data_IF_487688351404
#
_entry.id   IF_487688351404
#
_cell.length_a   1.000
_cell.length_b   1.000
_cell.length_c   1.000
_cell.angle_alpha   90.00
_cell.angle_beta   90.00
_cell.angle_gamma   90.00
#
_symmetry.space_group_name_H-M   'P 1'
#
loop_
_entity.id
_entity.type
_entity.pdbx_description
1 polymer ?
#
# COMPACT_ATOMS: atom_id res chain seq x y z
N UNK A 1 17.53 9.52 -7.09
CA UNK A 1 17.15 10.95 -6.02
C UNK A 1 15.92 10.96 -5.97
N UNK A 2 14.92 10.53 -6.24
CA UNK A 2 13.72 10.53 -6.04
C UNK A 2 13.24 9.68 -5.02
N UNK A 3 12.23 9.85 -4.29
CA UNK A 3 11.67 9.26 -2.58
C UNK A 3 11.59 8.04 -3.24
N UNK A 4 12.86 7.17 -2.50
CA UNK A 4 12.97 5.70 -2.44
C UNK A 4 12.61 5.33 -0.90
N UNK A 5 12.32 3.74 -1.09
CA UNK A 5 12.14 2.93 0.00
C UNK A 5 13.03 3.52 1.41
N UNK A 6 12.47 3.38 2.38
CA UNK A 6 13.25 4.12 3.58
C UNK A 6 14.25 3.14 4.21
N UNK A 7 15.48 3.32 4.37
CA UNK A 7 16.28 3.11 5.11
C UNK A 7 17.44 2.20 3.81
N UNK A 8 17.02 2.30 2.63
CA UNK A 8 17.85 1.61 1.61
C UNK A 8 18.95 2.47 1.22
N UNK A 9 20.14 1.86 1.18
CA UNK A 9 21.77 2.40 0.38
C UNK A 9 21.94 2.99 -0.31
N UNK A 10 20.88 2.86 -1.60
CA UNK A 10 20.40 2.86 -3.01
C UNK A 10 19.09 3.38 -3.04
N UNK A 11 18.75 4.40 -4.11
CA UNK A 11 17.72 5.22 -4.67
C UNK A 11 16.50 4.47 -5.75
N UNK A 12 17.12 2.97 -6.00
CA UNK A 12 16.69 2.74 -7.21
C UNK A 12 15.60 1.82 -7.22
N UNK A 13 15.11 1.74 -5.79
CA UNK A 13 13.69 1.69 -5.19
C UNK A 13 12.82 1.97 -4.76
N UNK A 14 12.85 2.98 -6.25
CA UNK A 14 11.84 4.91 -6.05
C UNK A 14 10.29 4.27 -5.47
N UNK A 15 9.44 4.99 -4.60
CA UNK A 15 8.00 4.75 -4.01
C UNK A 15 7.91 5.97 -4.68
N UNK A 16 8.11 7.43 -4.91
CA UNK A 16 7.38 8.14 -5.28
C UNK A 16 8.14 8.58 -6.17
N UNK A 17 7.98 8.92 -7.36
CA UNK A 17 8.48 9.90 -8.51
C UNK A 17 8.51 11.38 -8.74
N UNK A 18 7.55 11.75 -8.36
CA UNK A 18 7.24 13.04 -7.76
C UNK A 18 7.62 13.48 -6.90
N UNK A 19 8.32 12.94 -6.23
CA UNK A 19 8.94 13.80 -4.45
C UNK A 19 10.38 13.29 -4.46
N UNK A 20 11.16 14.40 -4.27
CA UNK A 20 12.69 14.05 -3.87
C UNK A 20 12.80 14.13 -2.62
N UNK A 21 13.77 12.48 -2.23
CA UNK A 21 14.01 11.87 -1.16
C UNK A 21 14.29 13.13 0.03
N UNK A 22 13.52 12.82 0.99
CA UNK A 22 13.94 13.35 2.03
C UNK A 22 15.02 13.28 2.92
N UNK A 23 15.38 11.77 2.66
CA UNK A 23 16.63 11.42 3.57
C UNK A 23 17.74 11.96 2.99
N UNK A 24 17.63 12.73 1.74
CA UNK A 24 18.98 13.13 1.26
C UNK A 24 18.47 15.01 1.50
N UNK A 25 17.83 15.24 2.13
CA UNK A 25 17.12 16.64 2.04
C UNK A 25 16.63 17.37 1.66
N UNK A 26 15.48 15.88 0.57
CA UNK A 26 14.33 16.67 -0.30
C UNK A 26 14.69 17.93 -1.18
N UNK A 27 13.29 18.78 -1.20
CA UNK A 27 13.90 19.73 -2.27
C UNK A 27 14.61 20.75 -2.07
N UNK A 28 14.59 21.30 -1.03
CA UNK A 28 15.39 21.98 0.08
C UNK A 28 16.94 21.89 -0.38
N UNK A 29 16.95 20.70 -0.12
CA UNK A 29 18.45 20.29 -0.06
C UNK A 29 19.14 19.99 -1.56
N UNK A 30 18.11 19.68 -2.61
CA UNK A 30 18.48 19.44 -3.62
C UNK A 30 18.64 21.07 -4.34
N UNK A 31 17.72 22.02 -4.29
CA UNK A 31 18.36 23.29 -4.38
C UNK A 31 19.46 23.91 -4.05
N UNK A 32 19.80 23.76 -2.90
CA UNK A 32 21.14 23.98 -1.77
C UNK A 32 22.50 23.61 -2.74
N UNK A 33 22.36 22.42 -3.21
CA UNK A 33 23.09 21.77 -3.53
C UNK A 33 23.49 22.01 -5.47
N UNK A 34 22.54 21.93 -5.82
CA UNK A 34 22.42 22.63 -7.33
C UNK A 34 23.03 24.16 -7.65
N UNK A 35 22.57 25.29 -6.81
CA UNK A 35 22.92 26.36 -6.11
C UNK A 35 24.83 26.12 -6.01
N UNK A 36 25.06 25.62 -5.17
CA UNK A 36 26.16 25.29 -4.78
C UNK A 36 26.84 24.69 -5.72
N UNK A 37 26.70 24.15 -6.90
CA UNK A 37 27.64 23.39 -8.25
C UNK A 37 27.63 24.54 -9.06
N UNK A 38 26.12 24.93 -9.30
CA UNK A 38 26.39 26.25 -10.23
C UNK A 38 27.17 27.33 -10.05
N UNK A 39 27.62 27.54 -8.89
CA UNK A 39 28.76 29.09 -8.45
C UNK A 39 29.99 28.28 -8.78
N UNK A 40 30.09 27.05 -8.74
CA UNK A 40 31.87 26.52 -9.40
C UNK A 40 32.19 25.89 -10.54
N UNK A 41 31.02 26.02 -10.84
CA UNK A 41 30.91 25.87 -12.93
C UNK A 41 30.77 24.51 -13.14
N UNK A 42 29.82 23.57 -12.15
CA UNK A 42 29.50 22.25 -12.34
C UNK A 42 28.48 21.97 -12.74
N UNK A 43 28.44 20.93 -13.31
CA UNK A 43 26.94 20.43 -13.64
C UNK A 43 26.88 19.11 -13.31
N UNK A 44 25.52 18.77 -13.20
CA UNK A 44 24.92 17.90 -12.31
C UNK A 44 24.37 16.70 -13.61
N UNK A 45 24.88 15.68 -12.88
CA UNK A 45 23.76 14.46 -13.67
C UNK A 45 23.02 13.55 -12.32
N UNK A 46 21.71 13.36 -12.87
CA UNK A 46 21.48 12.74 -12.18
C UNK A 46 21.00 11.38 -12.71
N UNK A 47 21.15 10.63 -11.56
CA UNK A 47 20.87 8.93 -11.85
C UNK A 47 18.89 8.92 -11.52
N UNK A 48 18.93 7.91 -12.43
CA UNK A 48 17.16 7.98 -12.81
C UNK A 48 16.48 6.55 -13.46
N UNK A 49 15.80 5.82 -12.18
CA UNK A 49 15.67 4.54 -12.76
C UNK A 49 14.01 4.88 -13.16
N UNK A 50 13.21 5.11 -14.41
CA UNK A 50 12.16 5.46 -14.51
C UNK A 50 11.43 3.99 -15.04
N UNK A 51 12.11 3.02 -14.75
CA UNK A 51 11.36 1.66 -15.39
C UNK A 51 10.35 0.82 -14.39
N UNK A 52 10.77 1.08 -13.23
CA UNK A 52 10.21 0.10 -12.28
C UNK A 52 10.20 0.91 -10.70
N UNK A 53 9.32 0.77 -9.87
CA UNK A 53 9.18 1.40 -8.63
C UNK A 53 9.30 0.24 -7.51
N UNK A 54 9.39 0.16 -6.43
CA UNK A 54 9.16 -0.47 -4.93
C UNK A 54 7.79 -0.76 -5.13
N UNK A 55 7.50 -1.80 -5.10
CA UNK A 55 6.41 -2.70 -4.43
C UNK A 55 5.90 -3.15 -3.24
N UNK A 56 6.90 -3.20 -2.48
CA UNK A 56 7.29 -4.30 -1.15
C UNK A 56 6.77 -2.90 0.04
N UNK A 57 6.05 -3.69 1.25
CA UNK A 57 5.12 -3.43 2.08
C UNK A 57 4.27 -2.42 1.75
N UNK A 58 4.18 -0.90 2.48
CA UNK A 58 3.16 0.24 2.74
C UNK A 58 3.45 1.77 2.20
N UNK A 59 4.51 1.53 1.50
CA UNK A 59 5.54 2.81 1.45
C UNK A 59 4.80 3.29 -0.43
N UNK A 60 4.62 2.58 -0.95
CA UNK A 60 3.92 2.55 -2.42
C UNK A 60 2.64 3.23 -2.33
N UNK A 61 2.01 4.62 -2.25
CA UNK A 61 0.54 4.44 -2.61
C UNK A 61 -0.02 4.40 -3.84
N UNK A 62 0.97 4.42 -4.81
CA UNK A 62 0.02 3.75 -6.42
C UNK A 62 0.16 2.62 -6.30
N UNK A 63 0.91 1.60 -5.71
CA UNK A 63 0.45 0.20 -5.41
C UNK A 63 -0.40 0.20 -4.65
N UNK A 64 -0.70 0.61 -3.24
CA UNK A 64 -1.91 0.51 -2.82
C UNK A 64 -2.93 0.53 -2.97
N UNK A 65 -2.88 1.42 -3.85
CA UNK A 65 -4.53 1.96 -4.59
C UNK A 65 -4.75 0.84 -5.57
N UNK A 66 -3.60 0.22 -6.68
CA UNK A 66 -3.91 -0.88 -7.18
C UNK A 66 -4.29 -2.05 -6.32
N UNK A 67 -3.47 -2.57 -5.37
CA UNK A 67 -3.94 -3.65 -4.82
C UNK A 67 -5.76 -3.24 -3.91
N UNK A 68 -5.74 -2.50 -3.74
CA UNK A 68 -7.25 -1.71 -3.27
C UNK A 68 -8.30 -1.84 -4.22
N UNK A 69 -8.23 -1.18 -5.19
CA UNK A 69 -9.18 -1.09 -6.51
C UNK A 69 -8.73 -1.75 -7.44
N UNK A 70 -7.64 -2.59 -7.94
CA UNK A 70 -7.47 -3.72 -9.38
C UNK A 70 -7.80 -2.71 -10.27
N UNK A 71 -8.01 -3.76 -11.37
CA UNK A 71 -8.06 -2.83 -12.75
C UNK A 71 -8.62 -1.22 -12.55
N UNK A 72 -9.61 -1.68 -11.96
CA UNK A 72 -10.32 0.09 -11.87
C UNK A 72 -9.23 1.08 -11.27
N UNK A 73 -8.15 1.16 -10.41
CA UNK A 73 -7.04 2.15 -10.08
C UNK A 73 -7.09 3.12 -10.91
N UNK A 74 -6.90 4.58 -10.52
CA UNK A 74 -6.07 5.41 -11.56
C UNK A 74 -4.74 5.02 -11.87
N UNK A 75 -4.05 4.31 -11.32
CA UNK A 75 -2.87 3.52 -11.26
C UNK A 75 -2.81 2.15 -11.94
N UNK A 76 -3.65 1.33 -12.21
CA UNK A 76 -3.36 0.48 -13.13
C UNK A 76 -2.39 0.30 -13.92
N UNK A 77 -2.99 0.98 -15.09
CA UNK A 77 -1.82 1.49 -16.13
C UNK A 77 -0.05 1.39 -15.71
N UNK A 78 -0.06 1.76 -14.42
CA UNK A 78 1.49 2.04 -14.24
C UNK A 78 2.53 0.84 -13.83
N UNK A 79 1.83 -0.20 -13.61
CA UNK A 79 2.36 -1.26 -13.38
C UNK A 79 2.02 -2.41 -14.40
N UNK A 80 2.91 -3.11 -15.09
CA UNK A 80 2.79 -4.07 -16.06
C UNK A 80 2.39 -5.78 -15.30
N UNK A 81 0.61 -5.60 -15.32
CA UNK A 81 0.05 -6.75 -14.07
C UNK A 81 -1.20 -7.63 -15.36
N UNK A 82 -0.83 -8.88 -15.51
CA UNK A 82 -1.63 -9.63 -16.29
C UNK A 82 -2.84 -10.12 -15.56
N UNK A 83 -3.83 -9.19 -15.24
CA UNK A 83 -5.27 -9.31 -14.30
C UNK A 83 -6.18 -10.95 -14.89
N UNK A 84 -5.54 -11.41 -16.03
CA UNK A 84 -6.11 -12.65 -16.32
C UNK A 84 -5.55 -13.86 -16.12
N UNK A 85 -4.27 -13.36 -15.91
CA UNK A 85 -3.25 -14.84 -15.54
C UNK A 85 -4.02 -15.54 -14.29
N UNK A 86 -4.93 -15.43 -13.87
CA UNK A 86 -4.88 -16.54 -12.72
C UNK A 86 -5.87 -17.36 -12.86
N UNK A 87 -6.16 -18.91 -14.28
CA UNK A 87 -6.83 -19.17 -14.88
C UNK A 87 -8.04 -20.39 -13.73
N UNK A 88 -7.99 -20.21 -12.09
CA UNK A 88 -8.67 -20.65 -11.71
C UNK A 88 -9.76 -19.35 -10.98
N UNK A 89 -9.70 -18.27 -11.15
CA UNK A 89 -10.42 -17.75 -10.52
C UNK A 89 -11.13 -16.71 -11.87
N UNK A 90 -13.02 -16.74 -11.09
CA UNK A 90 -13.66 -16.11 -12.37
C UNK A 90 -13.63 -14.37 -12.29
N UNK A 91 -12.31 -13.77 -11.81
CA UNK A 91 -12.39 -12.37 -11.35
C UNK A 91 -11.29 -11.98 -11.57
N UNK A 92 -10.59 -11.08 -12.32
CA UNK A 92 -9.63 -10.37 -12.16
C UNK A 92 -8.78 -10.74 -11.14
N UNK A 93 -7.43 -10.95 -11.11
CA UNK A 93 -7.09 -10.94 -9.32
C UNK A 93 -5.71 -10.82 -9.86
N UNK A 94 -4.61 -10.50 -8.43
CA UNK A 94 -3.37 -10.47 -8.87
C UNK A 94 -2.16 -11.57 -7.72
N UNK A 95 -1.54 -12.38 -8.21
CA UNK A 95 -1.00 -12.94 -7.29
C UNK A 95 0.34 -12.01 -6.42
N UNK A 96 0.28 -11.87 -5.32
CA UNK A 96 1.43 -11.42 -4.32
C UNK A 96 2.52 -12.74 -3.86
N UNK A 97 3.52 -13.33 -4.50
CA UNK A 97 4.17 -14.21 -3.75
C UNK A 97 5.09 -13.85 -2.54
N UNK A 98 4.19 -12.97 -1.36
CA UNK A 98 4.76 -12.55 -0.03
C UNK A 98 4.67 -13.26 1.33
N UNK A 99 3.97 -14.51 1.29
CA UNK A 99 3.68 -15.62 2.25
C UNK A 99 5.03 -16.64 2.29
N UNK A 100 5.60 -16.65 3.40
CA UNK A 100 6.64 -17.30 3.80
C UNK A 100 6.50 -18.51 3.89
N UNK A 101 4.62 -19.32 3.89
CA UNK A 101 4.22 -20.55 3.70
C UNK A 101 2.98 -20.30 3.32
N UNK A 102 2.23 -21.38 3.12
CA UNK A 102 0.57 -22.15 2.78
C UNK A 102 -0.14 -21.00 3.68
N UNK A 103 -1.26 -19.98 2.50
CA UNK A 103 -2.05 -19.44 3.19
C UNK A 103 -2.56 -19.58 4.53
N UNK A 104 -3.10 -21.41 4.25
CA UNK A 104 -3.82 -21.86 5.99
C UNK A 104 -3.50 -21.43 6.89
N UNK A 105 -1.50 -21.97 6.81
CA UNK A 105 -1.02 -22.50 8.09
C UNK A 105 -0.33 -20.74 8.40
N UNK A 106 -0.45 -19.32 7.57
CA UNK A 106 0.04 -18.29 7.78
C UNK A 106 -1.17 -17.68 8.48
N UNK A 107 -2.60 -18.12 8.09
CA UNK A 107 -3.77 -17.60 8.75
C UNK A 107 -4.10 -17.91 10.22
N UNK A 108 -3.50 -19.28 10.17
CA UNK A 108 -3.65 -20.44 11.73
C UNK A 108 -2.88 -20.20 12.68
N UNK A 109 -1.42 -19.34 12.40
CA UNK A 109 -1.09 -18.95 13.06
C UNK A 109 -0.96 -17.53 13.41
N UNK A 110 -2.36 -16.71 12.98
CA UNK A 110 -1.98 -15.17 13.02
C UNK A 110 -1.15 -14.24 12.88
N UNK A 111 -0.73 -14.97 11.68
CA UNK A 111 0.73 -13.67 10.60
C UNK A 111 -0.24 -12.70 9.91
N UNK A 112 -1.72 -13.12 9.64
CA UNK A 112 -2.33 -12.30 8.72
C UNK A 112 -3.58 -11.73 9.30
N UNK A 113 -3.36 -10.34 9.53
CA UNK A 113 -3.95 -9.78 10.67
C UNK A 113 -5.08 -8.96 10.16
N UNK A 114 -6.39 -8.52 10.39
CA UNK A 114 -7.02 -7.78 9.54
C UNK A 114 -7.12 -6.52 10.75
N UNK A 115 -6.56 -5.27 10.26
CA UNK A 115 -6.39 -3.97 11.19
C UNK A 115 -7.50 -2.97 10.23
N UNK A 116 -8.12 -2.10 10.99
CA UNK A 116 -9.42 -0.75 10.81
C UNK A 116 -7.70 0.09 11.15
N UNK A 117 -8.25 0.94 9.56
CA UNK A 117 -7.44 2.40 10.25
C UNK A 117 -8.81 3.77 10.55
N UNK A 118 -8.63 4.22 11.89
CA UNK A 118 -9.88 5.29 11.97
C UNK A 118 -9.51 6.64 11.20
N UNK A 119 -7.97 6.88 10.57
CA UNK A 119 -8.13 7.95 10.53
C UNK A 119 -8.13 7.86 8.70
N UNK A 120 -7.86 6.93 8.37
CA UNK A 120 -8.36 6.72 6.80
C UNK A 120 -9.88 6.01 7.02
N UNK A 121 -10.58 5.56 7.52
CA UNK A 121 -11.67 5.12 7.81
C UNK A 121 -11.57 3.71 6.87
N UNK A 122 -10.15 3.01 6.66
CA UNK A 122 -9.89 2.02 5.97
C UNK A 122 -9.68 0.83 6.98
N UNK A 123 -10.01 -0.44 6.21
CA UNK A 123 -9.77 -1.68 6.02
C UNK A 123 -8.31 -2.24 5.50
N UNK A 124 -7.22 -3.17 5.91
CA UNK A 124 -6.17 -3.96 5.44
C UNK A 124 -6.34 -5.11 5.94
N UNK A 125 -5.91 -6.43 5.47
CA UNK A 125 -5.09 -7.43 5.74
C UNK A 125 -3.49 -7.07 6.15
N UNK A 126 -2.76 -7.52 6.93
CA UNK A 126 -1.36 -6.63 7.25
C UNK A 126 -0.88 -8.41 7.08
N UNK A 127 0.12 -8.62 6.89
CA UNK A 127 1.39 -10.02 6.94
C UNK A 127 2.70 -9.12 7.03
N UNK A 128 3.20 -9.20 8.32
CA UNK A 128 4.07 -8.40 8.62
C UNK A 128 4.20 -7.27 8.55
N UNK A 129 5.24 -6.19 7.36
CA UNK A 129 5.42 -4.99 6.99
C UNK A 129 4.48 -4.85 5.53
N UNK A 130 3.85 -5.88 5.19
CA UNK A 130 3.15 -5.98 3.97
C UNK A 130 1.56 -5.39 4.14
N UNK A 131 1.15 -4.42 3.76
CA UNK A 131 -0.54 -3.85 4.00
C UNK A 131 -1.05 -4.20 2.68
N UNK A 132 -2.07 -5.04 2.83
CA UNK A 132 -2.79 -5.53 1.91
C UNK A 132 -4.37 -4.69 1.99
N UNK A 133 -4.67 -3.32 1.27
CA UNK A 133 -6.03 -2.57 1.32
C UNK A 133 -6.99 -3.75 1.10
N UNK A 134 -7.95 -3.47 1.89
CA UNK A 134 -9.30 -4.05 1.26
C UNK A 134 -10.44 -3.10 0.47
N UNK A 135 -10.71 -3.61 -0.32
CA UNK A 135 -11.50 -2.83 -1.27
C UNK A 135 -12.98 -2.28 -0.98
N UNK A 136 -13.43 -1.19 -0.48
CA UNK A 136 -14.34 -0.56 0.44
C UNK A 136 -15.53 -1.02 -0.38
N UNK A 137 -16.18 -1.99 -1.49
CA UNK A 137 -16.86 -3.03 -1.69
C UNK A 137 -17.23 -3.84 -0.46
N UNK A 138 -16.29 -4.55 0.00
CA UNK A 138 -15.95 -5.19 0.70
C UNK A 138 -16.67 -4.98 2.44
N UNK A 139 -16.48 -3.85 2.77
CA UNK A 139 -16.63 -3.09 3.94
C UNK A 139 -17.94 -3.65 4.57
N UNK A 140 -19.29 -3.81 3.81
CA UNK A 140 -19.99 -3.92 4.46
C UNK A 140 -20.12 -5.56 4.94
N UNK A 141 -19.78 -6.35 4.49
CA UNK A 141 -19.33 -7.71 4.14
C UNK A 141 -18.59 -8.29 5.68
N UNK A 142 -16.96 -6.75 5.78
CA UNK A 142 -16.41 -7.16 7.54
C UNK A 142 -17.52 -6.41 8.31
N UNK A 143 -18.10 -5.63 8.65
CA UNK A 143 -19.00 -4.76 9.26
C UNK A 143 -19.79 -5.63 9.78
N UNK A 144 -20.86 -6.61 8.90
CA UNK A 144 -21.65 -7.46 9.14
C UNK A 144 -21.30 -8.46 10.23
N UNK A 145 -20.08 -8.81 9.65
CA UNK A 145 -19.70 -10.32 10.22
C UNK A 145 -18.92 -9.62 12.24
N UNK A 146 -18.36 -8.82 12.05
CA UNK A 146 -17.96 -7.83 13.75
C UNK A 146 -19.24 -8.02 14.00
N UNK A 147 -20.61 -7.39 13.60
CA UNK A 147 -21.74 -7.12 14.02
C UNK A 147 -22.47 -8.07 14.67
N UNK A 148 -22.54 -9.45 13.90
CA UNK A 148 -22.44 -11.02 14.24
C UNK A 148 -21.74 -11.71 15.16
N UNK A 149 -20.63 -11.05 15.53
CA UNK A 149 -19.70 -11.86 17.04
C UNK A 149 -20.06 -10.49 18.08
N UNK A 150 -20.35 -9.36 18.05
CA UNK A 150 -20.97 -8.52 19.34
C UNK A 150 -22.00 -8.77 20.02
N UNK A 151 -22.09 -9.29 21.42
CA UNK A 151 -22.59 -9.96 22.32
C UNK A 151 -23.54 -8.41 22.28
N UNK A 152 -25.36 -9.10 22.72
CA UNK A 152 -25.49 -7.75 23.05
C UNK A 152 -25.95 -7.10 24.04
N UNK A 153 -24.57 -7.50 24.90
CA UNK A 153 -23.97 -6.59 26.44
C UNK A 153 -22.32 -5.51 26.11
N UNK A 154 -22.49 -5.34 24.09
CA UNK A 154 -21.37 -4.64 23.96
C UNK A 154 -21.28 -2.82 23.98
N UNK A 155 -22.54 -2.74 25.11
CA UNK A 155 -22.78 -1.03 25.07
C UNK A 155 -23.63 -0.31 23.68
N UNK A 156 -23.01 0.90 23.93
CA UNK A 156 -24.21 1.85 22.92
C UNK A 156 -22.96 1.99 21.61
N UNK A 157 -21.61 1.18 21.76
CA UNK A 157 -21.12 1.60 20.25
C UNK A 157 -21.24 0.13 19.51
N UNK A 158 -21.32 -0.64 20.27
CA UNK A 158 -21.90 -2.31 20.01
C UNK A 158 -23.15 -2.27 19.16
N UNK A 159 -24.29 -1.58 19.80
CA UNK A 159 -25.57 -1.18 18.93
C UNK A 159 -25.28 -0.55 18.07
N UNK A 160 -24.68 0.60 17.31
CA UNK A 160 -24.59 1.74 16.99
C UNK A 160 -23.84 0.71 15.70
N UNK A 161 -22.86 0.38 15.35
CA UNK A 161 -22.38 -0.61 14.89
C UNK A 161 -22.81 -1.48 14.42
N UNK A 162 -24.41 -2.21 14.90
CA UNK A 162 -25.03 -2.99 14.23
C UNK A 162 -25.98 -2.62 13.70
N UNK A 163 -26.67 -1.36 13.99
CA UNK A 163 -27.35 -0.60 13.32
C UNK A 163 -26.65 0.02 11.95
N UNK A 164 -25.31 0.32 11.63
CA UNK A 164 -24.56 0.95 11.14
C UNK A 164 -24.34 -0.07 9.89
N UNK A 165 -24.29 -1.42 10.17
CA UNK A 165 -24.15 -2.69 9.77
C UNK A 165 -25.49 -3.39 8.61
N UNK A 166 -26.50 -2.77 9.28
CA UNK A 166 -27.93 -3.46 8.33
C UNK A 166 -28.24 -2.09 7.71
N UNK A 167 -27.70 -0.92 6.82
CA UNK A 167 -27.97 -0.06 5.78
C UNK A 167 -26.39 -0.01 4.82
#
# INVERSE_FOLDING_TARGET
>A
FMKARKGRTHGYDIVDHNVINPELGGEEGFIRLSTALKSHDIGLILDFVPNHMGVHYADNVWWLDVLEWGPRSAYADSFDIDWDMLPFRNKPGLLLPILGSSYGSSLMRGEIELKYDPQEGSFAAWYFEHRLPIAPDRYSDIRKKIASQLSPKSGRAGQDLVAFAEH
#
